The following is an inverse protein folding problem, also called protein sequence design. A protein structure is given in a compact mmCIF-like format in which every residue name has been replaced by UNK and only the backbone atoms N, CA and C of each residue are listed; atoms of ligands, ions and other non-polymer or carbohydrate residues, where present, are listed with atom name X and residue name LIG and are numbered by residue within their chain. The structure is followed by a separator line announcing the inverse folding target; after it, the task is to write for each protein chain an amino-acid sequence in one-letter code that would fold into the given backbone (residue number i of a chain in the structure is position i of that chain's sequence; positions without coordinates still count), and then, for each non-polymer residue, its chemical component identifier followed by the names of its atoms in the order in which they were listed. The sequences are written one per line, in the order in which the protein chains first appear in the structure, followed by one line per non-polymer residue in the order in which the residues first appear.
data_IF_211246084332
#
_entry.id   IF_211246084332
#
_cell.length_a   1.000
_cell.length_b   1.000
_cell.length_c   1.000
_cell.angle_alpha   90.00
_cell.angle_beta   90.00
_cell.angle_gamma   90.00
#
_symmetry.space_group_name_H-M   'P 1'
#
loop_
_entity.id
_entity.type
_entity.pdbx_description
1 polymer ?
#
# COMPACT_ATOMS: atom_id res chain seq x y z
N UNK A 1 -50.16 -4.57 -2.97
CA UNK A 1 -48.91 -5.47 -2.71
C UNK A 1 -47.58 -4.86 -3.25
N UNK A 2 -46.66 -4.24 -3.03
CA UNK A 2 -45.87 -3.49 -3.38
C UNK A 2 -44.73 -4.32 -4.04
N UNK A 3 -44.27 -4.27 -5.12
CA UNK A 3 -43.34 -4.24 -6.41
C UNK A 3 -42.45 -2.74 -6.04
N UNK A 4 -41.17 -2.70 -5.49
CA UNK A 4 -40.34 -1.84 -5.05
C UNK A 4 -38.76 -2.85 -4.18
N UNK A 5 -37.90 -2.12 -5.18
CA UNK A 5 -36.26 -2.66 -4.13
C UNK A 5 -35.68 -3.79 -5.08
N UNK A 6 -35.74 -4.30 -6.01
CA UNK A 6 -34.79 -4.99 -6.96
C UNK A 6 -34.20 -4.18 -8.74
N UNK A 7 -34.15 -2.88 -8.35
CA UNK A 7 -33.54 -2.46 -9.51
C UNK A 7 -33.06 -1.63 -9.08
N UNK A 8 -32.02 -0.87 -8.09
CA UNK A 8 -30.28 -0.49 -7.78
C UNK A 8 -29.86 -0.82 -8.74
N UNK A 9 -29.79 -0.18 -9.57
CA UNK A 9 -28.81 -0.07 -10.44
C UNK A 9 -27.41 -0.98 -10.64
N UNK A 10 -27.19 -1.67 -11.50
CA UNK A 10 -25.99 -2.72 -11.87
C UNK A 10 -24.90 -1.53 -12.42
N UNK A 11 -25.32 -0.47 -12.93
CA UNK A 11 -24.28 0.31 -13.54
C UNK A 11 -24.15 1.60 -12.24
N UNK A 12 -24.97 1.89 -11.34
CA UNK A 12 -24.01 2.63 -9.90
C UNK A 12 -22.99 1.86 -9.47
N UNK A 13 -23.41 0.33 -9.58
CA UNK A 13 -21.90 -0.52 -8.92
C UNK A 13 -20.74 -0.57 -9.73
N UNK A 14 -20.93 -0.38 -11.13
CA UNK A 14 -19.73 -0.09 -11.84
C UNK A 14 -19.23 1.40 -11.55
N UNK A 15 -20.17 2.32 -11.57
CA UNK A 15 -19.08 3.65 -11.19
C UNK A 15 -18.64 3.80 -9.64
N UNK A 16 -19.46 2.51 -8.43
CA UNK A 16 -18.74 2.84 -7.13
C UNK A 16 -17.45 2.07 -7.46
N UNK A 17 -17.32 1.00 -8.29
CA UNK A 17 -16.29 0.13 -7.85
C UNK A 17 -15.21 1.10 -8.88
N UNK A 18 -15.49 1.80 -9.81
CA UNK A 18 -14.32 2.48 -10.54
C UNK A 18 -13.89 3.73 -9.91
N UNK A 19 -14.29 4.61 -8.78
CA UNK A 19 -13.86 5.27 -8.50
C UNK A 19 -13.45 4.72 -6.84
N UNK A 20 -13.61 3.41 -6.88
CA UNK A 20 -12.99 2.83 -5.08
C UNK A 20 -11.65 2.41 -6.01
N UNK A 21 -11.70 1.75 -6.93
CA UNK A 21 -10.11 2.01 -7.85
C UNK A 21 -9.50 3.03 -8.33
N UNK A 22 -9.99 4.14 -8.59
CA UNK A 22 -9.00 5.58 -8.90
C UNK A 22 -8.50 5.72 -7.22
N UNK A 23 -9.74 5.65 -6.30
CA UNK A 23 -9.00 6.09 -5.32
C UNK A 23 -8.18 5.48 -4.24
N UNK A 24 -8.32 3.60 -4.37
CA UNK A 24 -7.23 2.88 -3.96
C UNK A 24 -6.30 2.85 -4.99
N UNK A 25 -5.99 3.56 -5.64
CA UNK A 25 -4.76 3.57 -6.74
C UNK A 25 -4.08 4.61 -6.50
N UNK A 26 -4.78 5.81 -6.40
CA UNK A 26 -4.48 7.46 -5.94
C UNK A 26 -3.17 6.81 -4.50
N UNK A 27 -4.51 6.66 -3.15
CA UNK A 27 -4.06 6.51 -2.13
C UNK A 27 -2.64 5.51 -1.84
N UNK A 28 -2.95 4.39 -2.65
CA UNK A 28 -1.82 3.57 -2.88
C UNK A 28 -0.61 4.15 -3.33
N UNK A 29 -0.64 5.07 -4.28
CA UNK A 29 0.84 5.93 -4.96
C UNK A 29 0.94 6.69 -3.84
N UNK A 30 -0.55 7.53 -3.40
CA UNK A 30 0.13 8.43 -2.07
C UNK A 30 1.20 7.90 -1.20
N UNK A 31 0.80 6.57 -0.84
CA UNK A 31 1.58 6.10 0.51
C UNK A 31 2.95 5.49 0.06
N UNK A 32 2.67 5.13 -1.17
CA UNK A 32 3.95 4.61 -2.15
C UNK A 32 5.15 5.49 -1.79
N UNK A 33 4.47 6.91 -2.65
CA UNK A 33 5.58 8.43 -2.13
C UNK A 33 5.77 8.43 -1.07
N UNK A 34 5.37 8.55 0.05
CA UNK A 34 5.43 8.45 1.32
C UNK A 34 6.62 7.29 2.42
N UNK A 35 6.46 5.93 1.68
CA UNK A 35 7.27 5.22 1.55
C UNK A 35 8.83 5.43 0.98
N UNK A 36 8.22 5.85 0.41
CA UNK A 36 9.85 6.56 -0.76
C UNK A 36 10.44 7.17 0.15
N UNK A 37 9.65 8.08 0.40
CA UNK A 37 10.84 9.08 1.28
C UNK A 37 11.36 9.02 2.58
N UNK A 38 9.98 8.00 3.49
CA UNK A 38 10.80 7.52 4.52
C UNK A 38 12.21 6.46 4.68
N UNK A 39 12.24 5.61 2.90
CA UNK A 39 13.44 5.32 3.15
C UNK A 39 14.42 5.76 2.47
N UNK A 40 14.59 6.89 1.76
CA UNK A 40 14.94 7.58 1.33
C UNK A 40 15.86 8.58 1.69
N UNK A 41 15.09 9.30 2.81
CA UNK A 41 15.47 10.38 4.07
C UNK A 41 16.58 10.24 4.32
N UNK A 42 17.32 11.11 4.01
CA UNK A 42 18.78 11.02 4.68
C UNK A 42 19.07 12.61 5.49
N UNK A 43 19.38 12.55 6.45
CA UNK A 43 19.70 14.17 7.60
C UNK A 43 20.79 14.29 6.57
N UNK A 44 19.88 16.22 6.19
CA UNK A 44 20.21 17.24 6.27
C UNK A 44 21.37 17.80 6.75
N UNK A 45 22.42 18.18 5.88
CA UNK A 45 24.16 18.69 7.08
C UNK A 45 23.22 19.80 8.23
N UNK A 46 22.51 20.71 7.46
CA UNK A 46 21.80 22.08 8.29
C UNK A 46 21.05 21.69 8.95
N UNK A 47 20.13 20.29 9.06
CA UNK A 47 18.86 19.94 10.25
C UNK A 47 19.83 19.45 11.01
N UNK A 48 18.75 19.59 12.84
CA UNK A 48 19.11 18.85 13.51
C UNK A 48 19.03 16.99 13.25
N UNK A 49 19.38 16.31 14.89
CA UNK A 49 19.16 14.98 14.72
C UNK A 49 17.52 14.77 15.07
N UNK A 50 16.84 15.78 16.03
CA UNK A 50 15.47 15.94 15.86
C UNK A 50 14.76 16.58 14.91
N UNK A 51 14.85 17.28 14.15
CA UNK A 51 14.27 17.33 13.09
C UNK A 51 14.41 16.27 12.04
N UNK A 52 15.47 15.62 12.01
CA UNK A 52 15.17 14.38 11.17
C UNK A 52 14.58 13.03 11.44
N UNK A 53 14.27 12.88 12.60
CA UNK A 53 13.70 12.49 13.82
C UNK A 53 12.42 12.05 13.50
N UNK A 54 11.90 13.68 13.91
CA UNK A 54 10.25 13.99 13.41
C UNK A 54 9.76 13.69 12.12
N UNK A 55 11.00 14.14 10.93
CA UNK A 55 10.47 14.00 9.59
C UNK A 55 10.34 12.49 9.15
N UNK A 56 10.91 11.22 9.82
CA UNK A 56 11.25 10.07 9.38
C UNK A 56 9.43 9.30 10.51
N UNK A 57 9.35 9.95 11.48
CA UNK A 57 8.06 9.08 11.94
C UNK A 57 6.81 9.96 11.56
N UNK A 58 7.10 10.89 11.03
CA UNK A 58 5.81 11.61 9.96
C UNK A 58 5.68 11.11 8.99
N UNK A 59 6.63 10.54 8.42
CA UNK A 59 6.42 9.83 6.54
C UNK A 59 6.11 8.80 7.17
N UNK A 60 6.67 7.68 8.00
CA UNK A 60 6.04 6.81 8.44
C UNK A 60 4.78 6.37 9.35
N UNK A 61 4.31 7.47 9.66
CA UNK A 61 2.97 7.61 10.09
C UNK A 61 1.89 7.99 9.21
N UNK A 62 2.04 8.92 8.15
CA UNK A 62 1.62 9.43 6.90
C UNK A 62 1.27 7.96 5.81
N UNK A 63 2.38 6.75 6.27
CA UNK A 63 2.61 6.37 5.17
C UNK A 63 1.69 4.74 5.69
N UNK A 64 1.57 4.75 7.13
CA UNK A 64 0.55 3.58 7.52
C UNK A 64 -0.89 3.91 7.94
N UNK A 65 -0.72 5.28 7.70
CA UNK A 65 -2.29 5.73 7.57
C UNK A 65 -3.06 5.35 6.30
N UNK A 66 -1.79 5.62 5.02
CA UNK A 66 -2.51 5.63 3.51
C UNK A 66 -2.50 4.62 3.37
N UNK A 67 -2.17 2.86 3.97
CA UNK A 67 -2.52 1.76 3.94
C UNK A 67 -3.71 1.54 4.67
N UNK A 68 -4.29 2.07 5.63
CA UNK A 68 -5.56 2.38 6.42
C UNK A 68 -5.07 1.39 7.61
N UNK A 69 -3.61 1.38 8.02
CA UNK A 69 -3.59 -0.15 8.95
C UNK A 69 -3.95 0.28 10.04
N UNK A 70 -4.89 -0.75 10.43
CA UNK A 70 -5.76 -0.27 11.32
C UNK A 70 -4.76 -1.56 13.13
N UNK A 71 -4.58 -2.37 12.86
CA UNK A 71 -3.43 -3.12 13.91
C UNK A 71 -2.16 -3.35 13.59
N UNK A 72 -1.33 -4.01 15.11
CA UNK A 72 0.06 -4.76 14.66
C UNK A 72 0.26 -5.53 13.69
N UNK A 73 -0.63 -6.82 13.60
CA UNK A 73 -0.54 -7.53 12.67
C UNK A 73 -0.15 -7.18 10.82
N UNK A 74 -1.63 -5.90 10.65
CA UNK A 74 -1.06 -5.89 9.73
C UNK A 74 -0.07 -4.71 9.34
N UNK A 75 0.57 -4.10 10.24
CA UNK A 75 1.46 -3.38 10.07
C UNK A 75 2.86 -4.61 9.93
N UNK A 76 3.12 -5.33 10.92
CA UNK A 76 3.87 -6.95 10.38
C UNK A 76 4.03 -7.45 9.25
N UNK A 77 3.02 -7.43 8.44
CA UNK A 77 2.37 -7.86 7.23
C UNK A 77 2.96 -6.92 6.05
N UNK A 78 2.67 -5.41 6.21
CA UNK A 78 3.07 -4.09 5.13
C UNK A 78 4.98 -4.42 5.20
N UNK A 79 5.08 -4.32 6.80
CA UNK A 79 6.88 -3.88 6.37
C UNK A 79 7.25 -5.73 5.92
N UNK A 80 6.77 -6.55 6.16
CA UNK A 80 7.41 -8.21 5.24
C UNK A 80 6.96 -7.52 4.22
N UNK A 81 5.91 -7.51 3.68
CA UNK A 81 5.63 -7.31 2.35
C UNK A 81 6.45 -6.64 1.41
N UNK A 82 6.93 -5.14 2.31
CA UNK A 82 8.00 -3.98 1.85
C UNK A 82 9.01 -4.71 1.52
N UNK A 83 9.85 -5.40 2.53
CA UNK A 83 11.25 -5.64 2.98
C UNK A 83 11.48 -6.98 1.76
N UNK A 84 9.96 -8.17 1.61
CA UNK A 84 10.21 -9.64 0.30
C UNK A 84 10.18 -8.35 -1.60
N UNK A 85 9.98 -6.87 -1.27
CA UNK A 85 9.37 -6.43 -2.62
C UNK A 85 10.90 -5.87 -2.66
N UNK A 86 11.70 -5.85 -1.63
CA UNK A 86 13.31 -4.79 -2.08
C UNK A 86 14.18 -6.26 -2.36
N UNK A 87 13.77 -7.19 -1.63
CA UNK A 87 15.00 -8.56 -1.97
C UNK A 87 14.80 -9.48 -2.98
N UNK A 88 13.34 -9.00 -3.24
CA UNK A 88 13.36 -10.13 -5.06
C UNK A 88 14.43 -9.50 -6.32
N UNK A 89 14.85 -10.03 -6.79
CA UNK A 89 15.93 -9.85 -8.01
C UNK A 89 15.17 -9.68 -9.26
N UNK A 90 15.78 -8.46 -10.10
CA UNK A 90 15.20 -7.78 -10.65
C UNK A 90 14.41 -8.89 -12.00
N UNK A 91 15.17 -10.03 -11.94
CA UNK A 91 14.94 -10.95 -12.77
C UNK A 91 12.84 -11.70 -12.65
N UNK A 92 13.02 -12.24 -11.21
CA UNK A 92 11.61 -12.84 -10.52
C UNK A 92 10.44 -11.53 -10.43
N UNK A 93 10.90 -10.08 -10.34
CA UNK A 93 10.29 -9.14 -11.16
C UNK A 93 9.32 -8.78 -12.02
N UNK A 94 10.56 -9.11 -13.19
CA UNK A 94 9.33 -9.14 -14.45
C UNK A 94 8.59 -10.45 -14.59
N UNK A 95 9.26 -11.49 -14.41
CA UNK A 95 8.09 -12.27 -14.58
C UNK A 95 7.06 -12.39 -13.55
N UNK A 96 6.92 -12.11 -12.42
CA UNK A 96 5.81 -11.30 -11.33
C UNK A 96 4.82 -10.19 -12.15
N UNK A 97 5.31 -9.39 -13.33
CA UNK A 97 4.42 -8.29 -13.84
C UNK A 97 4.32 -9.21 -14.89
N UNK A 98 4.95 -10.00 -15.60
CA UNK A 98 4.21 -10.76 -16.47
C UNK A 98 2.73 -11.49 -16.41
N UNK A 99 2.67 -12.12 -15.13
CA UNK A 99 2.16 -12.96 -14.69
C UNK A 99 0.88 -13.07 -14.09
N UNK A 100 0.70 -11.64 -13.45
CA UNK A 100 -0.29 -10.29 -12.82
C UNK A 100 -0.30 -11.15 -11.48
N UNK A 101 0.64 -11.93 -10.73
CA UNK A 101 0.62 -12.07 -9.31
C UNK A 101 1.21 -11.04 -8.11
N UNK A 102 -0.16 -10.36 -7.65
CA UNK A 102 0.57 -9.48 -6.43
C UNK A 102 1.43 -10.26 -4.99
N UNK A 103 2.57 -9.94 -4.61
CA UNK A 103 3.48 -10.59 -3.89
C UNK A 103 2.65 -9.90 -2.70
N UNK A 104 1.70 -11.09 -2.16
CA UNK A 104 1.15 -10.99 -0.93
C UNK A 104 1.97 -12.06 0.23
N UNK A 105 2.38 -11.75 1.07
CA UNK A 105 3.34 -12.42 2.51
C UNK A 105 2.42 -13.69 2.41
N UNK A 106 0.96 -13.67 2.66
CA UNK A 106 0.31 -14.74 2.99
C UNK A 106 0.23 -16.03 1.82
N UNK A 107 0.69 -15.45 0.19
CA UNK A 107 0.92 -16.54 -0.44
C UNK A 107 2.29 -17.06 -0.75
N UNK A 108 3.04 -16.68 0.16
CA UNK A 108 4.84 -16.90 0.04
C UNK A 108 4.62 -17.96 0.90
N UNK A 109 4.29 -17.95 1.99
CA UNK A 109 4.71 -19.11 3.43
C UNK A 109 3.69 -20.03 3.20
N UNK A 110 3.16 -20.78 2.28
CA UNK A 110 1.74 -21.59 2.08
C UNK A 110 2.22 -23.04 1.21
N UNK A 111 3.92 -22.86 1.11
CA UNK A 111 4.23 -23.83 0.43
C UNK A 111 5.67 -24.01 1.19
N UNK A 112 5.31 -24.94 2.27
CA UNK A 112 6.34 -26.21 2.60
C UNK A 112 5.64 -27.39 3.29
#
# INVERSE_FOLDING_TARGET
MVQLISRVHEEETEDYEQVKHVLLKRYKLSAEMLRQMFTKHSKNADRTWKDFVYELRTYFQEWIKGFEVENFEQLCDLTITDQMKRRVPTEVKEHLLTNGRNLNPRNCFRKN
#
